data_IF_432514089268
#
_entry.id   IF_432514089268
#
_cell.length_a   1.000
_cell.length_b   1.000
_cell.length_c   1.000
_cell.angle_alpha   90.00
_cell.angle_beta   90.00
_cell.angle_gamma   90.00
#
_symmetry.space_group_name_H-M   'P 1'
#
loop_
_entity.id
_entity.type
_entity.pdbx_description
1 polymer ?
#
# COMPACT_ATOMS: atom_id res chain seq x y z
N UNK A 1 -6.03 -2.97 -14.36
CA UNK A 1 -6.22 -3.39 -12.94
C UNK A 1 -4.99 -4.55 -12.08
N UNK A 2 -4.02 -3.52 -12.89
CA UNK A 2 -2.83 -4.99 -12.56
C UNK A 2 -1.90 -4.87 -11.24
N UNK A 3 -2.15 -3.62 -10.40
CA UNK A 3 -1.35 -3.29 -9.03
C UNK A 3 -1.81 -4.38 -8.00
N UNK A 4 -2.95 -4.01 -7.41
CA UNK A 4 -3.49 -4.56 -6.13
C UNK A 4 -3.53 -6.50 -6.52
N UNK A 5 -4.72 -6.33 -7.61
CA UNK A 5 -4.91 -7.55 -8.14
C UNK A 5 -3.74 -8.82 -8.26
N UNK A 6 -2.43 -8.66 -8.64
CA UNK A 6 -1.45 -8.90 -8.93
C UNK A 6 -0.52 -9.27 -7.12
N UNK A 7 -0.96 -8.03 -6.57
CA UNK A 7 -0.37 -8.58 -4.71
C UNK A 7 -1.07 -9.16 -4.24
N UNK A 8 -2.35 -9.37 -4.38
CA UNK A 8 -3.28 -10.17 -3.61
C UNK A 8 -3.35 -11.42 -4.48
N UNK A 9 -2.78 -11.32 -5.06
CA UNK A 9 -2.30 -13.25 -5.91
C UNK A 9 -0.59 -13.59 -5.61
N UNK A 10 -0.09 -12.45 -5.41
CA UNK A 10 0.93 -12.96 -4.31
C UNK A 10 0.87 -13.06 -2.83
N UNK A 11 0.24 -13.06 -2.68
CA UNK A 11 -0.39 -13.23 -0.79
C UNK A 11 -0.58 -14.41 -0.65
N UNK A 12 0.19 -15.70 -0.01
CA UNK A 12 -0.52 -16.79 0.10
C UNK A 12 -1.44 -17.29 1.44
N UNK A 13 -2.92 -16.52 0.92
CA UNK A 13 -3.96 -16.21 1.89
C UNK A 13 -4.16 -17.54 2.88
N UNK A 14 -3.62 -18.82 2.08
CA UNK A 14 -3.71 -20.45 2.34
C UNK A 14 -2.69 -20.57 3.49
N UNK A 15 -1.49 -20.34 3.59
CA UNK A 15 -0.24 -20.55 4.01
C UNK A 15 -0.36 -19.44 5.31
N UNK A 16 -1.16 -18.19 5.53
CA UNK A 16 -1.02 -17.56 6.61
C UNK A 16 -2.18 -17.85 7.22
N UNK A 17 -3.48 -18.09 6.41
CA UNK A 17 -4.51 -18.90 7.40
C UNK A 17 -3.99 -19.93 8.54
N UNK A 18 -3.53 -21.04 7.52
CA UNK A 18 -3.11 -22.25 8.16
C UNK A 18 -1.64 -21.81 9.78
N UNK A 19 -0.96 -20.89 9.25
CA UNK A 19 -0.34 -20.05 10.52
C UNK A 19 -0.92 -19.53 11.40
N UNK A 20 -2.15 -18.64 11.06
CA UNK A 20 -2.71 -17.97 12.08
C UNK A 20 -4.25 -18.80 12.70
N UNK A 21 -4.19 -20.15 12.23
CA UNK A 21 -5.31 -20.77 12.94
C UNK A 21 -6.48 -20.28 12.80
N UNK A 22 -6.59 -19.41 11.21
CA UNK A 22 -7.99 -18.67 10.99
C UNK A 22 -8.85 -19.09 9.98
N UNK A 23 -10.06 -19.03 9.75
CA UNK A 23 -10.75 -19.39 7.90
C UNK A 23 -10.11 -18.43 7.10
N UNK A 24 -9.66 -18.96 5.69
CA UNK A 24 -9.17 -18.19 4.49
C UNK A 24 -10.21 -17.18 4.44
N UNK A 25 -11.35 -17.00 4.51
CA UNK A 25 -12.39 -16.55 4.05
C UNK A 25 -12.27 -15.12 4.95
N UNK A 26 -12.11 -14.97 6.29
CA UNK A 26 -12.01 -13.96 6.79
C UNK A 26 -10.11 -13.51 6.97
N UNK A 27 -9.56 -14.39 6.76
CA UNK A 27 -7.95 -13.80 6.35
C UNK A 27 -7.83 -13.00 4.98
N UNK A 28 -8.53 -13.49 4.05
CA UNK A 28 -8.86 -12.78 2.54
C UNK A 28 -9.74 -11.37 2.56
N UNK A 29 -10.68 -11.46 3.29
CA UNK A 29 -11.38 -10.11 3.87
C UNK A 29 -10.57 -9.33 4.21
N UNK A 30 -9.76 -9.69 5.45
CA UNK A 30 -8.93 -8.87 6.46
C UNK A 30 -7.85 -7.84 5.41
N UNK A 31 -7.54 -9.23 4.51
CA UNK A 31 -6.28 -8.92 3.09
C UNK A 31 -6.64 -7.32 2.44
N UNK A 32 -8.10 -8.10 2.04
CA UNK A 32 -8.48 -6.71 0.86
C UNK A 32 -9.03 -5.41 1.54
N UNK A 33 -8.85 -5.75 2.99
CA UNK A 33 -9.44 -4.18 3.43
C UNK A 33 -8.54 -3.47 4.08
N UNK A 34 -7.20 -4.38 5.07
CA UNK A 34 -5.97 -4.00 5.18
C UNK A 34 -4.63 -3.20 4.24
N UNK A 35 -4.76 -4.19 2.94
CA UNK A 35 -4.07 -3.92 2.09
C UNK A 35 -4.09 -2.13 1.65
N UNK A 36 -5.40 -1.63 0.98
CA UNK A 36 -5.18 -0.31 0.30
C UNK A 36 -5.03 0.33 1.78
N UNK A 37 -5.86 0.28 3.21
CA UNK A 37 -5.41 1.14 4.35
C UNK A 37 -3.78 1.21 4.89
N UNK A 38 -2.93 -0.03 4.39
CA UNK A 38 -1.50 0.31 4.72
C UNK A 38 -1.34 0.88 3.71
N UNK A 39 -1.37 1.08 2.46
CA UNK A 39 -0.91 2.02 1.33
C UNK A 39 -1.03 3.32 1.94
N UNK A 40 -2.64 3.72 2.19
CA UNK A 40 -2.96 4.91 2.13
C UNK A 40 -2.25 5.32 3.73
N UNK A 41 -2.26 4.47 4.94
CA UNK A 41 -0.94 5.30 5.86
C UNK A 41 -0.02 5.47 5.60
N UNK A 42 0.81 5.04 4.93
CA UNK A 42 2.37 5.02 4.35
C UNK A 42 2.18 6.35 3.35
N UNK A 43 0.99 6.42 2.45
CA UNK A 43 1.20 7.64 1.73
C UNK A 43 0.64 8.85 2.47
N UNK A 44 0.08 8.20 3.73
CA UNK A 44 0.04 9.85 4.37
C UNK A 44 1.20 10.00 5.14
N UNK A 45 1.77 9.49 5.86
CA UNK A 45 2.89 9.58 6.34
C UNK A 45 3.47 9.95 5.50
N UNK A 46 4.50 9.69 4.67
CA UNK A 46 5.57 10.24 3.67
C UNK A 46 5.05 11.58 3.55
N UNK A 47 3.73 11.88 3.20
CA UNK A 47 3.39 13.26 2.30
C UNK A 47 3.11 14.48 3.82
N UNK A 48 3.11 13.83 5.01
CA UNK A 48 3.02 14.28 6.17
C UNK A 48 4.42 15.05 6.65
N UNK A 49 5.31 14.29 6.38
CA UNK A 49 6.59 14.02 6.55
C UNK A 49 6.84 13.79 8.40
N UNK A 50 6.08 12.78 8.76
CA UNK A 50 5.85 12.04 9.56
C UNK A 50 7.32 10.55 9.84
N UNK A 51 7.73 10.44 8.26
CA UNK A 51 8.73 9.52 8.12
C UNK A 51 9.51 9.89 6.90
N UNK A 52 11.09 10.24 7.41
CA UNK A 52 11.93 10.96 6.34
C UNK A 52 11.46 9.71 4.85
N UNK A 53 11.31 10.50 3.52
CA UNK A 53 10.84 9.65 2.41
C UNK A 53 12.24 8.76 1.94
N UNK A 54 13.38 9.23 2.09
CA UNK A 54 14.76 8.36 2.24
C UNK A 54 14.83 7.51 2.92
N UNK A 55 14.23 6.93 4.23
CA UNK A 55 14.50 5.93 5.22
C UNK A 55 13.64 4.93 4.32
N UNK A 56 12.87 5.33 4.94
CA UNK A 56 11.19 4.51 3.93
C UNK A 56 11.66 4.23 2.60
N UNK A 57 12.46 4.58 1.67
CA UNK A 57 12.55 4.42 0.35
C UNK A 57 13.61 3.22 0.66
N UNK A 58 14.88 3.20 0.91
CA UNK A 58 16.01 2.21 1.52
C UNK A 58 15.00 1.25 2.34
N UNK A 59 13.76 1.38 2.89
CA UNK A 59 13.38 0.19 3.59
C UNK A 59 12.77 -0.57 2.10
N UNK A 60 11.76 -0.07 1.71
CA UNK A 60 11.04 -0.43 0.48
C UNK A 60 11.90 -1.06 -0.20
N UNK A 61 13.51 -0.68 -0.72
CA UNK A 61 14.27 -1.05 -1.64
C UNK A 61 15.05 -2.19 -1.18
N UNK A 62 15.08 -2.10 0.18
CA UNK A 62 15.24 -3.63 0.81
C UNK A 62 14.90 -4.57 1.04
N UNK A 63 13.50 -4.27 0.77
CA UNK A 63 12.74 -5.35 1.16
C UNK A 63 11.97 -5.81 -0.26
N UNK A 64 11.99 -4.93 -1.38
CA UNK A 64 11.81 -5.51 -2.93
C UNK A 64 13.20 -6.05 -3.68
N UNK A 65 13.83 -5.89 -2.97
CA UNK A 65 15.32 -6.68 -3.08
C UNK A 65 16.00 -8.12 -2.37
N UNK A 66 14.88 -8.30 -1.25
CA UNK A 66 14.92 -8.90 -0.33
C UNK A 66 14.58 -10.80 -0.98
N UNK A 67 14.16 -10.16 -2.28
CA UNK A 67 13.72 -11.65 -3.23
C UNK A 67 12.26 -12.74 -2.02
N UNK A 68 11.73 -11.70 -1.70
CA UNK A 68 10.50 -12.25 -0.63
C UNK A 68 9.72 -12.44 -1.44
N UNK A 69 9.58 -11.80 -2.62
CA UNK A 69 8.11 -12.23 -3.53
C UNK A 69 9.18 -13.02 -5.18
N UNK A 70 9.81 -13.52 -4.81
CA UNK A 70 10.70 -14.11 -5.97
C UNK A 70 10.61 -14.85 -5.46
N UNK A 71 9.73 -16.35 -6.16
CA UNK A 71 9.22 -17.63 -6.40
C UNK A 71 8.31 -17.97 -5.44
N UNK A 72 7.26 -16.83 -4.70
CA UNK A 72 6.60 -17.09 -4.13
C UNK A 72 6.73 -16.63 -2.86
N UNK A 73 5.53 -16.11 -1.49
CA UNK A 73 5.97 -15.47 -0.69
C UNK A 73 6.06 -16.60 0.49
N UNK A 74 7.01 -16.53 1.28
CA UNK A 74 6.96 -17.48 2.18
C UNK A 74 7.06 -17.46 3.63
N UNK A 75 5.57 -17.09 4.19
CA UNK A 75 5.22 -16.88 5.51
C UNK A 75 5.98 -17.07 7.10
N UNK A 76 6.92 -18.01 6.45
CA UNK A 76 8.32 -18.35 6.95
C UNK A 76 9.48 -18.10 7.06
N UNK A 77 9.74 -17.11 6.19
CA UNK A 77 10.91 -16.29 5.96
C UNK A 77 10.09 -14.92 6.58
N UNK A 78 9.55 -14.44 6.57
CA UNK A 78 8.83 -13.42 7.49
C UNK A 78 9.05 -13.16 9.13
N UNK A 79 9.92 -12.48 9.30
CA UNK A 79 10.21 -12.49 10.57
C UNK A 79 9.24 -11.67 11.54
N UNK A 80 8.43 -11.53 12.35
CA UNK A 80 7.30 -11.02 13.44
C UNK A 80 8.06 -10.00 13.67
N UNK A 81 8.90 -9.54 14.36
CA UNK A 81 9.92 -8.21 14.75
C UNK A 81 10.24 -7.54 13.99
N UNK A 82 10.82 -8.16 12.68
CA UNK A 82 10.84 -7.35 11.28
C UNK A 82 9.81 -6.36 11.11
N UNK A 83 8.84 -7.15 10.81
CA UNK A 83 7.22 -6.75 10.48
C UNK A 83 6.62 -5.63 11.27
N UNK A 84 6.78 -5.56 12.45
CA UNK A 84 6.57 -4.77 13.74
C UNK A 84 7.34 -3.45 13.60
N UNK A 85 8.81 -3.60 13.37
CA UNK A 85 9.54 -2.63 13.23
C UNK A 85 8.94 -2.04 11.77
N UNK A 86 8.72 -2.75 10.61
CA UNK A 86 8.29 -2.65 9.44
C UNK A 86 6.59 -1.58 9.21
N UNK A 87 5.44 -2.24 10.25
CA UNK A 87 4.43 -1.53 10.50
C UNK A 87 5.03 0.23 11.63
N UNK A 88 5.70 -0.20 12.17
CA UNK A 88 6.02 1.24 13.08
C UNK A 88 6.56 2.02 12.25
N UNK A 89 7.72 1.48 11.38
CA UNK A 89 7.69 2.84 10.25
C UNK A 89 6.88 2.97 9.16
N UNK A 90 6.15 2.44 8.35
CA UNK A 90 4.92 2.41 8.02
C UNK A 90 3.79 3.57 8.57
N UNK A 91 3.52 3.39 9.66
CA UNK A 91 2.78 4.42 10.68
C UNK A 91 3.13 5.17 11.54
N UNK A 92 4.32 5.84 11.13
CA UNK A 92 5.05 6.84 11.76
C UNK A 92 5.07 6.28 13.11
N UNK A 93 5.62 5.49 13.46
CA UNK A 93 6.46 5.20 14.90
C UNK A 93 5.17 4.51 15.63
N UNK A 94 4.10 4.25 15.02
CA UNK A 94 3.21 3.62 15.85
C UNK A 94 3.23 2.03 16.22
N UNK A 95 2.64 1.56 17.16
CA UNK A 95 2.93 0.18 17.49
C UNK A 95 1.93 -0.62 16.66
N UNK A 96 2.41 -2.09 16.28
CA UNK A 96 1.48 -2.60 15.59
C UNK A 96 0.21 -3.01 16.35
N UNK A 97 0.24 -2.89 17.78
CA UNK A 97 -1.30 -2.85 18.39
C UNK A 97 -2.25 -2.13 18.20
N UNK A 98 -1.23 -0.47 18.08
CA UNK A 98 -2.18 0.59 17.91
C UNK A 98 -3.17 0.75 16.53
N UNK A 99 -2.08 0.26 15.45
CA UNK A 99 -2.25 -0.05 14.16
C UNK A 99 -3.65 -0.77 13.85
N UNK A 100 -3.49 -2.08 14.35
CA UNK A 100 -4.64 -3.12 14.58
C UNK A 100 -5.41 -3.18 15.29
N UNK A 101 -5.66 -2.19 16.18
CA UNK A 101 -7.00 -1.84 17.05
C UNK A 101 -7.61 -0.77 15.43
N UNK A 102 -6.90 0.51 15.45
CA UNK A 102 -7.20 1.41 14.37
C UNK A 102 -7.78 0.46 13.28
N UNK A 103 -7.97 -0.52 12.48
CA UNK A 103 -7.80 -1.03 11.46
C UNK A 103 -9.01 -2.23 11.63
N UNK A 104 -9.15 -2.58 12.55
CA UNK A 104 -9.96 -3.54 13.45
C UNK A 104 -11.46 -2.69 13.85
N UNK A 105 -11.29 -1.67 14.44
CA UNK A 105 -12.78 -0.49 14.31
C UNK A 105 -13.25 0.06 13.13
N UNK A 106 -12.27 0.00 11.82
CA UNK A 106 -12.74 0.11 11.04
C UNK A 106 -13.26 -0.40 9.85
N UNK A 107 -13.17 -2.01 10.43
CA UNK A 107 -13.81 -3.10 10.22
C UNK A 107 -13.21 -3.95 9.57
N UNK A 108 -12.17 -4.30 9.73
CA UNK A 108 -11.06 -5.07 8.66
C UNK A 108 -11.04 -6.73 9.55
N UNK A 109 -12.32 -6.87 10.66
CA UNK A 109 -12.06 -8.42 11.26
C UNK A 109 -11.73 -8.12 12.62
N UNK A 110 -11.28 -9.23 13.57
CA UNK A 110 -11.14 -9.39 14.76
C UNK A 110 -9.70 -8.76 15.20
N UNK A 111 -9.43 -7.75 15.94
CA UNK A 111 -8.30 -7.47 16.88
C UNK A 111 -6.96 -8.56 16.61
N UNK A 112 -7.36 -9.39 17.50
CA UNK A 112 -6.33 -10.51 17.21
C UNK A 112 -5.64 -11.07 16.07
N UNK A 113 -6.55 -11.45 14.98
CA UNK A 113 -5.94 -11.57 13.82
C UNK A 113 -5.47 -10.43 13.01
N UNK A 114 -6.20 -9.28 13.30
CA UNK A 114 -5.23 -8.16 12.48
C UNK A 114 -3.97 -8.00 12.73
N UNK A 115 -3.94 -8.33 14.50
CA UNK A 115 -2.55 -8.19 15.29
C UNK A 115 -1.80 -8.98 14.59
N UNK A 116 -1.98 -10.22 14.06
CA UNK A 116 -1.13 -11.27 13.90
C UNK A 116 -0.92 -11.31 12.12
N UNK A 117 -1.88 -10.65 11.39
CA UNK A 117 -1.76 -10.50 10.35
C UNK A 117 -0.81 -9.54 9.75
N UNK A 118 -0.69 -8.35 10.50
CA UNK A 118 0.22 -6.91 10.32
C UNK A 118 1.28 -7.29 10.05
N UNK A 119 1.88 -7.93 10.87
CA UNK A 119 3.53 -7.76 10.97
C UNK A 119 3.51 -9.13 9.72
N UNK A 120 2.75 -9.87 9.33
CA UNK A 120 2.77 -10.67 7.79
C UNK A 120 2.88 -10.19 6.40
N UNK A 121 1.86 -9.17 6.55
CA UNK A 121 1.00 -8.19 5.38
C UNK A 121 2.44 -7.13 5.34
N UNK A 122 2.78 -6.45 6.53
CA UNK A 122 3.58 -5.21 5.90
C UNK A 122 4.64 -5.54 5.13
N UNK A 123 5.26 -6.35 5.32
CA UNK A 123 6.85 -6.47 4.27
C UNK A 123 6.68 -6.86 2.88
N UNK A 124 5.01 -8.10 2.98
CA UNK A 124 5.10 -8.30 1.84
C UNK A 124 4.36 -6.97 0.79
N UNK A 125 3.64 -6.32 1.57
CA UNK A 125 3.31 -5.05 0.40
C UNK A 125 4.07 -4.24 0.35
N UNK A 126 5.20 -4.10 1.13
CA UNK A 126 6.70 -2.86 0.94
C UNK A 126 7.22 -4.02 0.00
N UNK A 127 7.47 -4.60 -0.09
CA UNK A 127 8.32 -5.67 -1.04
C UNK A 127 7.76 -5.39 -2.58
N UNK A 128 6.59 -5.64 -2.52
CA UNK A 128 5.45 -5.22 -4.34
C UNK A 128 6.10 -3.67 -4.23
N UNK A 129 5.63 -3.24 -3.16
CA UNK A 129 6.08 -1.74 -3.66
C UNK A 129 7.18 -1.65 -4.02
N UNK A 130 8.48 -1.95 -3.21
CA UNK A 130 10.14 -1.74 -3.31
C UNK A 130 10.00 -3.02 -5.06
N UNK A 131 9.36 -3.98 -5.54
CA UNK A 131 9.22 -4.67 -6.85
C UNK A 131 8.86 -3.58 -7.84
N UNK A 132 7.78 -2.32 -7.56
CA UNK A 132 7.18 -1.76 -8.63
C UNK A 132 8.12 -0.67 -8.30
N UNK A 133 8.38 -0.12 -7.60
CA UNK A 133 9.63 0.96 -7.63
C UNK A 133 10.84 0.71 -7.78
N UNK A 134 11.67 -0.48 -7.62
CA UNK A 134 12.72 -0.95 -8.44
C UNK A 134 12.54 -1.09 -9.75
N UNK A 135 11.31 -1.42 -10.50
CA UNK A 135 11.21 -2.07 -11.84
C UNK A 135 10.65 -0.75 -12.57
N UNK A 136 10.09 0.59 -11.55
CA UNK A 136 9.97 1.46 -12.49
C UNK A 136 11.67 2.22 -12.79
N UNK A 137 12.03 2.06 -11.50
CA UNK A 137 13.38 2.83 -11.77
C UNK A 137 14.53 1.75 -12.86
N UNK A 138 14.58 0.15 -13.01
CA UNK A 138 15.59 -0.45 -13.52
C UNK A 138 15.10 -0.84 -15.19
N UNK A 139 13.89 -0.37 -15.55
CA UNK A 139 13.85 -0.30 -17.13
C UNK A 139 14.75 1.37 -17.78
N UNK A 140 15.64 1.14 -17.73
CA UNK A 140 16.39 1.66 -19.37
C UNK A 140 15.78 1.04 -20.53
N UNK A 141 14.84 2.13 -21.43
CA UNK A 141 14.52 2.31 -22.60
C UNK A 141 12.92 1.56 -22.38
N UNK A 142 11.92 2.29 -22.83
CA UNK A 142 11.82 3.30 -23.87
C UNK A 142 10.71 4.51 -23.58
N UNK A 143 10.92 5.50 -23.35
CA UNK A 143 10.51 6.72 -23.27
C UNK A 143 11.10 8.06 -22.96
N UNK A 144 11.65 8.86 -23.44
CA UNK A 144 12.39 9.99 -23.17
C UNK A 144 11.30 10.60 -23.39
N UNK A 145 11.37 11.31 -21.45
CA UNK A 145 11.07 12.88 -21.16
C UNK A 145 11.16 12.38 -19.85
N UNK A 146 12.09 13.96 -18.91
CA UNK A 146 12.16 13.86 -17.94
C UNK A 146 12.87 13.45 -16.47
N UNK A 147 14.16 13.25 -16.59
CA UNK A 147 14.69 12.77 -15.24
C UNK A 147 14.05 13.47 -13.95
N UNK A 148 14.22 13.13 -13.05
CA UNK A 148 13.20 13.93 -11.52
C UNK A 148 12.77 12.82 -10.88
N UNK A 149 12.82 12.73 -9.69
CA UNK A 149 12.77 11.20 -8.76
C UNK A 149 11.09 11.22 -9.07
N UNK A 150 10.55 9.97 -9.29
CA UNK A 150 9.33 9.63 -9.24
C UNK A 150 9.38 9.07 -7.74
N UNK A 151 8.90 9.78 -6.38
CA UNK A 151 9.11 9.67 -5.13
C UNK A 151 8.09 8.53 -4.84
N UNK A 152 8.17 7.96 -3.76
CA UNK A 152 7.11 6.91 -3.70
C UNK A 152 6.38 7.20 -3.30
N UNK A 153 5.46 8.69 -3.18
CA UNK A 153 4.69 9.19 -2.93
C UNK A 153 3.43 9.44 -4.51
N UNK A 154 4.09 9.18 -5.55
CA UNK A 154 3.86 9.16 -7.06
C UNK A 154 3.50 7.64 -6.94
N UNK A 155 4.15 6.69 -6.74
CA UNK A 155 4.28 5.33 -6.81
C UNK A 155 3.03 5.13 -6.19
N UNK A 156 2.82 5.48 -4.64
CA UNK A 156 2.21 4.82 -3.71
C UNK A 156 0.20 5.44 -4.36
N UNK A 157 0.46 6.88 -5.05
CA UNK A 157 -0.55 7.73 -5.49
C UNK A 157 -1.30 6.82 -6.83
N UNK A 158 -0.41 6.74 -7.28
CA UNK A 158 -0.42 6.15 -9.13
C UNK A 158 -1.02 4.71 -8.75
N UNK A 159 -1.13 3.78 -7.70
CA UNK A 159 -1.14 2.76 -7.88
C UNK A 159 -2.72 2.58 -6.64
N UNK A 160 -2.23 3.90 -5.87
CA UNK A 160 -4.36 3.55 -5.41
C UNK A 160 -4.83 4.67 -6.32
N UNK A 161 -4.20 5.82 -7.11
CA UNK A 161 -5.27 6.11 -8.22
C UNK A 161 -5.93 4.72 -8.88
N UNK A 162 -4.66 3.90 -9.00
CA UNK A 162 -5.12 2.41 -10.05
C UNK A 162 -5.80 1.91 -9.28
N UNK A 163 -6.10 1.83 -7.65
CA UNK A 163 -6.84 1.03 -6.91
C UNK A 163 -8.44 1.14 -6.71
N UNK A 164 -8.31 2.77 -6.77
CA UNK A 164 -10.13 3.14 -6.49
C UNK A 164 -10.53 3.55 -7.88
N UNK A 165 -10.04 2.63 -9.08
CA UNK A 165 -10.73 3.16 -10.40
C UNK A 165 -10.36 3.22 -11.49
N UNK A 166 -9.61 2.29 -12.35
CA UNK A 166 -8.70 3.03 -13.42
C UNK A 166 -9.67 3.39 -14.80
N UNK A 167 -9.56 4.71 -14.98
CA UNK A 167 -10.20 4.80 -16.61
C UNK A 167 -10.07 6.56 -16.99
N UNK A 168 -8.84 6.55 -16.78
CA UNK A 168 -8.57 7.35 -18.31
C UNK A 168 -8.27 8.73 -17.76
N UNK A 169 -7.28 9.74 -18.21
CA UNK A 169 -6.77 10.84 -18.52
C UNK A 169 -8.76 11.80 -18.54
N UNK A 170 -8.50 12.41 -17.30
CA UNK A 170 -9.17 13.67 -17.30
C UNK A 170 -11.03 13.69 -16.43
N UNK A 171 -11.10 13.01 -15.08
CA UNK A 171 -12.19 13.00 -14.41
C UNK A 171 -11.46 13.04 -12.71
N UNK A 172 -11.50 13.59 -12.39
CA UNK A 172 -11.53 13.79 -10.89
C UNK A 172 -12.79 13.91 -10.29
N UNK A 173 -13.39 13.06 -9.44
CA UNK A 173 -15.07 13.33 -9.47
C UNK A 173 -15.25 14.45 -8.11
N UNK A 174 -13.75 14.35 -7.07
CA UNK A 174 -13.88 15.54 -6.01
C UNK A 174 -13.78 16.22 -6.51
N UNK A 175 -12.59 17.04 -7.80
CA UNK A 175 -12.57 18.33 -8.63
C UNK A 175 -13.74 18.51 -9.66
N UNK A 176 -14.65 17.26 -9.82
CA UNK A 176 -15.66 18.25 -11.20
C UNK A 176 -16.42 18.81 -10.27
N UNK A 177 -16.71 18.01 -8.98
CA UNK A 177 -17.91 18.62 -7.48
C UNK A 177 -17.50 20.33 -6.97
N UNK A 178 -16.66 20.34 -6.77
CA UNK A 178 -15.43 21.48 -6.52
C UNK A 178 -15.54 22.41 -7.48
N UNK A 179 -15.01 21.98 -8.54
CA UNK A 179 -15.35 23.01 -10.02
C UNK A 179 -16.70 23.13 -10.36
N UNK A 180 -17.24 21.96 -10.74
CA UNK A 180 -18.84 22.61 -11.36
C UNK A 180 -19.67 23.83 -10.20
N UNK A 181 -19.72 23.87 -8.77
CA UNK A 181 -19.84 24.41 -7.98
C UNK A 181 -19.58 25.95 -8.42
N UNK A 182 -18.44 26.19 -8.69
CA UNK A 182 -17.58 27.15 -8.67
C UNK A 182 -17.65 27.91 -10.07
N UNK A 183 -17.85 27.28 -11.17
CA UNK A 183 -17.93 27.56 -12.52
C UNK A 183 -19.47 27.90 -12.74
N UNK A 184 -20.87 27.10 -11.82
CA UNK A 184 -21.84 27.99 -12.50
C UNK A 184 -22.59 29.35 -11.80
N UNK A 185 -21.78 29.57 -10.74
CA UNK A 185 -22.47 30.57 -10.05
C UNK A 185 -21.90 32.20 -10.88
N UNK A 186 -20.37 31.87 -11.29
CA UNK A 186 -19.69 33.06 -12.13
C UNK A 186 -19.99 33.49 -13.53
N UNK A 187 -20.89 32.67 -14.08
CA UNK A 187 -21.69 32.31 -15.44
C UNK A 187 -22.72 32.33 -16.25
N UNK A 188 -23.32 33.44 -15.76
CA UNK A 188 -24.61 33.63 -15.74
C UNK A 188 -25.10 35.05 -16.10
N UNK A 189 -24.66 36.28 -16.90
CA UNK A 189 -25.52 37.40 -17.01
C UNK A 189 -25.22 37.85 -19.06
N UNK A 190 -25.62 37.21 -19.57
CA UNK A 190 -26.59 38.18 -20.23
C UNK A 190 -27.36 39.03 -20.32
#
# INVERSE_FOLDING_TARGET
MAGLDDLFAQIPVRDIATKLGADEGEVNNAIRTLVPALVGGLQHNVTSGDIDSSTLESAVTAQGASGLLDGGVSVDQVDQAEGDNIVAHIFGGNDTNQVASALADSGAGGSSLIKQLLPILAPIVLAYIGKQFAQNNATPAASAASGGGGGLGDILGSVLAGAGGGGGAGNNPLGNILGGVLGGLLGGKK
#
